data_IF_698090957502
#
_entry.id   IF_698090957502
#
_cell.length_a   1.000
_cell.length_b   1.000
_cell.length_c   1.000
_cell.angle_alpha   90.00
_cell.angle_beta   90.00
_cell.angle_gamma   90.00
#
_symmetry.space_group_name_H-M   'P 1'
#
loop_
_entity.id
_entity.type
_entity.pdbx_description
1 polymer ?
#
# COMPACT_ATOMS: atom_id res chain seq x y z
N UNK A 1 -8.28 -8.90 9.41
CA UNK A 1 -7.85 -8.09 10.41
C UNK A 1 -7.08 -8.45 11.36
N UNK A 2 -6.05 -7.03 11.42
CA UNK A 2 -4.80 -7.39 11.62
C UNK A 2 -4.92 -6.76 13.25
N UNK A 3 -5.72 -5.89 13.63
CA UNK A 3 -6.29 -5.88 15.42
C UNK A 3 -6.39 -6.34 16.65
N UNK A 4 -5.13 -6.36 17.48
CA UNK A 4 -4.70 -7.05 18.44
C UNK A 4 -5.58 -6.98 19.06
N UNK A 5 -7.01 -6.41 18.94
CA UNK A 5 -8.27 -6.50 19.99
C UNK A 5 -9.01 -7.69 18.88
N UNK A 6 -9.28 -8.09 17.99
CA UNK A 6 -9.39 -9.28 17.13
C UNK A 6 -9.67 -10.36 17.88
N UNK A 7 -8.61 -10.64 18.27
CA UNK A 7 -8.79 -11.94 18.87
C UNK A 7 -9.88 -12.34 19.78
N UNK A 8 -11.16 -11.49 19.87
CA UNK A 8 -11.86 -11.55 21.15
C UNK A 8 -13.06 -11.58 20.15
N UNK A 9 -13.31 -12.58 19.12
CA UNK A 9 -14.56 -12.16 18.14
C UNK A 9 -15.89 -13.16 19.32
N UNK A 10 -15.55 -13.40 20.42
CA UNK A 10 -16.92 -14.12 21.40
C UNK A 10 -17.54 -13.11 21.52
N UNK A 11 -17.20 -11.94 21.53
CA UNK A 11 -18.19 -10.48 22.32
C UNK A 11 -18.60 -10.29 21.58
N UNK A 12 -18.30 -10.33 20.24
CA UNK A 12 -19.34 -9.39 18.80
C UNK A 12 -20.58 -10.16 18.52
N UNK A 13 -21.12 -8.59 18.33
CA UNK A 13 -22.94 -9.19 17.72
C UNK A 13 -22.73 -9.53 16.33
N UNK A 14 -21.59 -10.23 15.75
CA UNK A 14 -22.13 -10.32 14.63
C UNK A 14 -21.07 -11.51 14.03
N UNK A 15 -20.94 -12.38 13.41
CA UNK A 15 -20.14 -13.76 12.92
C UNK A 15 -19.04 -12.87 11.88
N UNK A 16 -17.70 -13.50 12.21
CA UNK A 16 -16.66 -12.80 11.31
C UNK A 16 -16.26 -13.99 10.24
N UNK A 17 -16.95 -13.80 8.89
CA UNK A 17 -16.51 -14.90 8.03
C UNK A 17 -14.90 -14.38 7.60
N UNK A 18 -14.11 -15.61 8.10
CA UNK A 18 -12.63 -15.82 7.56
C UNK A 18 -11.74 -15.73 6.45
N UNK A 19 -13.04 -16.00 5.53
CA UNK A 19 -12.84 -16.66 4.00
C UNK A 19 -11.81 -17.84 4.32
N UNK A 20 -11.68 -18.68 2.73
CA UNK A 20 -10.94 -19.43 3.11
C UNK A 20 -10.08 -19.56 2.04
N UNK A 21 -9.49 -18.16 1.35
CA UNK A 21 -7.95 -17.77 1.39
C UNK A 21 -7.16 -17.22 2.03
N UNK A 22 -5.98 -17.05 2.08
CA UNK A 22 -4.95 -15.88 3.59
C UNK A 22 -3.95 -15.43 2.54
N UNK A 23 -3.94 -14.19 2.97
CA UNK A 23 -2.32 -13.55 2.96
C UNK A 23 -1.42 -13.82 3.65
N UNK A 24 -0.54 -13.83 3.22
CA UNK A 24 1.12 -13.95 3.87
C UNK A 24 1.41 -12.94 4.84
N UNK A 25 0.62 -12.97 5.96
CA UNK A 25 0.85 -11.49 6.80
C UNK A 25 2.46 -11.16 7.41
N UNK A 26 2.70 -9.75 7.14
CA UNK A 26 3.47 -9.11 8.09
C UNK A 26 3.09 -9.27 9.49
N UNK A 27 4.33 -9.03 10.15
CA UNK A 27 4.11 -7.91 11.48
C UNK A 27 3.97 -6.89 11.57
N UNK A 28 3.38 -5.79 12.44
CA UNK A 28 3.49 -4.98 12.54
C UNK A 28 4.96 -4.40 12.64
N UNK A 29 5.59 -3.38 12.13
CA UNK A 29 6.82 -2.98 12.29
C UNK A 29 7.31 -1.67 13.59
N UNK A 30 6.16 -1.38 14.42
CA UNK A 30 6.37 -0.37 15.15
C UNK A 30 5.78 -1.48 16.63
N UNK A 31 6.75 -0.87 17.31
CA UNK A 31 6.95 -1.68 19.02
C UNK A 31 5.96 -0.73 19.62
N UNK A 32 5.23 -1.64 19.97
CA UNK A 32 4.40 -0.24 21.28
C UNK A 32 5.73 0.31 22.88
N UNK A 33 5.04 1.92 22.88
CA UNK A 33 5.61 2.32 24.06
C UNK A 33 5.72 1.11 25.33
N UNK A 34 6.65 1.71 26.05
CA UNK A 34 6.68 1.05 27.43
C UNK A 34 5.21 1.03 28.16
N UNK A 35 4.72 -0.27 28.50
CA UNK A 35 3.38 -0.54 28.94
C UNK A 35 2.28 -0.25 28.35
N UNK A 36 2.36 -0.38 26.94
CA UNK A 36 1.16 -0.02 25.79
C UNK A 36 0.96 -1.82 25.78
N UNK A 37 -0.18 -2.35 24.71
CA UNK A 37 0.03 -3.35 24.53
C UNK A 37 -0.09 -2.82 22.23
N UNK A 38 0.37 -3.38 21.52
CA UNK A 38 0.90 -2.80 20.06
C UNK A 38 -0.87 -2.71 19.69
N UNK A 39 -0.66 -1.72 18.82
CA UNK A 39 -2.27 -1.33 18.29
C UNK A 39 -2.65 -2.60 17.09
N UNK A 40 -1.27 -3.26 16.72
CA UNK A 40 -1.87 -4.54 15.75
C UNK A 40 -0.93 -5.00 16.06
N UNK A 41 -1.35 -6.29 15.84
CA UNK A 41 -0.25 -7.52 15.55
C UNK A 41 -0.09 -7.75 14.06
N UNK A 42 -0.34 -7.58 13.41
CA UNK A 42 -0.03 -7.64 12.02
C UNK A 42 0.16 -6.12 11.05
N UNK A 43 0.72 -5.92 9.69
CA UNK A 43 0.97 -4.75 8.87
C UNK A 43 -0.91 -5.02 8.51
N UNK A 44 -1.59 -3.89 8.51
CA UNK A 44 -2.93 -3.53 7.81
C UNK A 44 -3.48 -3.69 6.62
N UNK A 45 -1.94 -3.18 5.78
CA UNK A 45 -2.11 -2.29 4.63
C UNK A 45 -1.94 -3.71 3.18
N UNK A 46 -2.67 -4.92 3.34
CA UNK A 46 -2.83 -5.65 2.38
C UNK A 46 -2.89 -5.26 1.32
N UNK A 47 -4.14 -4.47 1.18
CA UNK A 47 -4.37 -3.83 -0.35
C UNK A 47 -3.29 -3.29 -1.21
N UNK A 48 -2.21 -3.28 -0.92
CA UNK A 48 -0.79 -2.32 -1.59
C UNK A 48 -0.23 -3.36 -2.39
N UNK A 49 -0.77 -4.51 -2.38
CA UNK A 49 0.07 -5.16 -3.42
C UNK A 49 -1.33 -5.79 -4.12
N UNK A 50 -1.80 -6.10 -5.19
CA UNK A 50 -2.82 -6.54 -6.41
C UNK A 50 -2.80 -7.61 -6.08
N UNK A 51 -1.50 -8.95 -5.82
CA UNK A 51 -1.81 -9.96 -5.49
C UNK A 51 -2.71 -10.78 -3.81
N UNK A 52 -2.54 -9.70 -3.01
CA UNK A 52 -3.28 -9.64 -1.65
C UNK A 52 -4.52 -9.13 -1.56
N UNK A 53 -4.50 -8.06 -2.85
CA UNK A 53 -6.37 -7.50 -2.94
C UNK A 53 -7.25 -8.81 -3.62
N UNK A 54 -6.30 -9.49 -4.62
CA UNK A 54 -6.97 -10.64 -5.09
C UNK A 54 -7.60 -11.78 -4.30
N UNK A 55 -6.48 -11.74 -2.97
CA UNK A 55 -7.11 -12.88 -1.92
C UNK A 55 -8.76 -12.09 -1.04
N UNK A 56 -8.48 -11.09 -0.99
CA UNK A 56 -9.75 -10.20 -0.51
C UNK A 56 -11.16 -10.52 -1.70
N UNK A 57 -10.71 -10.10 -2.31
CA UNK A 57 -11.79 -10.33 -3.60
C UNK A 57 -12.20 -11.49 -3.68
N UNK A 58 -11.50 -12.69 -3.60
CA UNK A 58 -11.95 -14.24 -3.33
C UNK A 58 -12.67 -14.18 -2.05
N UNK A 59 -12.36 -13.61 -0.35
CA UNK A 59 -13.18 -13.86 0.22
C UNK A 59 -14.20 -13.26 0.27
N UNK A 60 -14.30 -11.90 -0.48
CA UNK A 60 -15.59 -10.99 -0.42
C UNK A 60 -16.82 -11.79 -1.26
N UNK A 61 -15.96 -12.06 -2.68
CA UNK A 61 -17.32 -13.44 -3.32
C UNK A 61 -17.53 -14.26 -2.32
N UNK A 62 -16.50 -14.86 -2.05
CA UNK A 62 -17.41 -16.26 -1.14
C UNK A 62 -18.58 -15.82 0.35
N UNK A 63 -18.23 -14.62 0.63
CA UNK A 63 -19.30 -14.25 1.67
C UNK A 63 -20.12 -13.99 0.73
N UNK A 64 -20.39 -13.39 -0.07
CA UNK A 64 -21.18 -13.19 -0.82
C UNK A 64 -22.08 -14.06 -1.71
N UNK A 65 -21.96 -14.99 -2.02
CA UNK A 65 -22.51 -16.35 -1.94
C UNK A 65 -23.52 -16.76 -1.08
N UNK A 66 -22.54 -17.08 0.09
CA UNK A 66 -23.52 -17.72 1.40
C UNK A 66 -24.21 -16.67 1.64
N UNK A 67 -24.29 -15.35 1.48
CA UNK A 67 -25.08 -14.38 2.22
C UNK A 67 -26.41 -14.30 1.17
N UNK A 68 -26.35 -14.15 0.28
CA UNK A 68 -27.30 -14.29 -0.94
C UNK A 68 -27.01 -15.29 -1.87
N UNK A 69 -28.08 -16.45 -1.61
CA UNK A 69 -27.88 -17.39 -2.55
C UNK A 69 -28.50 -17.78 -3.93
N UNK A 70 -29.54 -16.59 -3.74
CA UNK A 70 -30.59 -16.31 -5.02
C UNK A 70 -29.41 -15.53 -6.42
N UNK A 71 -28.45 -15.02 -6.06
CA UNK A 71 -27.22 -14.66 -6.98
C UNK A 71 -25.95 -14.68 -7.04
N UNK A 72 -25.83 -16.64 -6.61
CA UNK A 72 -24.75 -16.44 -6.46
C UNK A 72 -23.97 -16.71 -7.75
N UNK A 73 -24.53 -17.08 -8.57
CA UNK A 73 -23.69 -17.59 -9.83
C UNK A 73 -23.33 -16.03 -10.78
N UNK A 74 -23.89 -14.65 -9.93
CA UNK A 74 -23.40 -13.70 -10.59
C UNK A 74 -22.60 -12.64 -9.77
N UNK A 75 -22.12 -13.51 -8.01
CA UNK A 75 -21.02 -13.40 -7.00
C UNK A 75 -20.49 -13.71 -8.15
N UNK A 76 -20.13 -15.48 -8.13
CA UNK A 76 -19.20 -16.11 -9.14
C UNK A 76 -18.53 -15.69 -10.00
N UNK A 77 -18.98 -15.00 -10.84
CA UNK A 77 -19.19 -14.56 -12.33
C UNK A 77 -18.00 -12.92 -12.38
N UNK A 78 -18.62 -12.17 -11.54
CA UNK A 78 -18.13 -10.70 -11.25
C UNK A 78 -17.06 -11.10 -10.11
N UNK A 79 -16.67 -12.07 -9.52
CA UNK A 79 -14.91 -11.95 -8.78
C UNK A 79 -13.92 -13.03 -9.49
N UNK A 80 -14.57 -13.58 -10.58
CA UNK A 80 -13.77 -14.59 -11.14
C UNK A 80 -13.22 -13.26 -12.62
N UNK A 81 -13.81 -12.22 -12.90
CA UNK A 81 -13.60 -11.68 -14.07
C UNK A 81 -12.53 -10.43 -12.86
N UNK A 82 -12.65 -9.88 -11.81
CA UNK A 82 -12.01 -9.16 -11.51
C UNK A 82 -11.35 -9.89 -11.03
N UNK A 83 -10.90 -10.72 -10.08
CA UNK A 83 -9.60 -11.82 -9.67
C UNK A 83 -8.36 -12.20 -11.36
N UNK A 84 -9.27 -11.88 -12.41
CA UNK A 84 -8.29 -12.04 -13.67
C UNK A 84 -8.10 -10.17 -13.68
N UNK A 85 -8.81 -9.46 -13.62
CA UNK A 85 -8.03 -8.08 -14.07
C UNK A 85 -6.91 -7.95 -13.28
N UNK A 86 -7.21 -7.86 -11.47
CA UNK A 86 -5.91 -8.44 -10.87
C UNK A 86 -5.12 -9.10 -11.19
N UNK A 87 -4.95 -10.62 -12.15
CA UNK A 87 -3.55 -10.88 -12.20
C UNK A 87 -3.08 -9.99 -13.30
N UNK A 88 -3.61 -9.39 -14.38
CA UNK A 88 -3.12 -8.87 -15.51
C UNK A 88 -2.43 -7.22 -14.55
N UNK A 89 -3.25 -7.00 -13.67
CA UNK A 89 -2.69 -5.82 -13.10
C UNK A 89 -1.34 -6.28 -12.12
N UNK A 90 -1.27 -7.32 -11.64
CA UNK A 90 -0.18 -7.64 -10.72
C UNK A 90 1.08 -7.64 -11.73
N UNK A 91 1.18 -8.75 -13.13
CA UNK A 91 2.11 -8.62 -14.11
C UNK A 91 1.96 -7.55 -14.17
N UNK A 92 1.50 -6.34 -14.89
CA UNK A 92 1.62 -5.01 -15.15
C UNK A 92 2.65 -4.11 -14.26
N UNK A 93 2.13 -4.29 -13.29
CA UNK A 93 3.20 -3.78 -11.96
C UNK A 93 4.48 -4.65 -11.96
N UNK A 94 4.83 -5.71 -11.54
CA UNK A 94 5.87 -6.56 -11.80
C UNK A 94 6.86 -5.92 -13.06
N UNK A 95 6.30 -6.19 -14.32
CA UNK A 95 6.60 -5.61 -15.76
C UNK A 95 7.22 -3.96 -15.79
N UNK A 96 6.85 -3.09 -15.10
CA UNK A 96 6.54 -1.49 -14.44
C UNK A 96 7.93 -1.74 -13.47
N UNK A 97 7.87 -2.44 -12.84
CA UNK A 97 9.01 -2.36 -11.33
C UNK A 97 10.44 -2.78 -11.81
N UNK A 98 10.35 -3.95 -12.74
CA UNK A 98 11.34 -4.70 -13.44
C UNK A 98 12.25 -3.87 -14.18
N UNK A 99 11.61 -2.77 -15.05
CA UNK A 99 12.46 -1.81 -15.70
C UNK A 99 13.12 -1.25 -15.43
N UNK A 100 13.35 -0.90 -13.52
CA UNK A 100 14.22 -0.20 -12.79
C UNK A 100 15.12 -0.96 -12.56
N UNK A 101 16.21 -0.58 -12.41
CA UNK A 101 17.80 -0.98 -11.86
C UNK A 101 16.98 -1.40 -10.27
N UNK A 102 17.83 -2.73 -9.77
CA UNK A 102 17.16 -3.30 -8.39
C UNK A 102 17.71 -2.32 -7.25
N UNK A 103 19.10 -1.60 -8.12
CA UNK A 103 19.17 -0.21 -6.72
C UNK A 103 18.70 0.86 -6.84
N UNK A 104 17.83 0.90 -7.77
CA UNK A 104 17.10 2.30 -7.40
C UNK A 104 15.64 2.08 -7.30
N UNK A 105 15.14 0.85 -6.95
CA UNK A 105 13.70 0.88 -6.36
C UNK A 105 13.85 0.87 -4.61
N UNK A 106 14.11 2.25 -4.15
CA UNK A 106 14.13 2.61 -3.13
C UNK A 106 12.66 3.24 -2.43
N UNK A 107 12.24 2.91 -2.06
CA UNK A 107 11.50 3.65 -1.70
C UNK A 107 11.21 4.12 0.54
N UNK A 108 10.73 5.54 -0.01
CA UNK A 108 10.69 6.10 1.52
C UNK A 108 8.84 6.74 1.12
N UNK A 109 8.36 6.63 2.49
CA UNK A 109 6.61 7.20 1.77
C UNK A 109 6.29 8.20 3.57
N UNK A 110 5.03 8.58 3.65
CA UNK A 110 4.87 9.84 4.89
C UNK A 110 4.09 8.88 5.70
N UNK A 111 3.57 7.16 5.62
CA UNK A 111 3.84 6.36 6.64
C UNK A 111 4.03 5.12 6.29
N UNK A 112 4.42 4.15 7.17
CA UNK A 112 4.43 2.36 6.53
C UNK A 112 3.43 1.93 6.61
N UNK A 113 2.47 2.06 4.58
CA UNK A 113 1.51 1.45 4.72
C UNK A 113 2.08 0.42 3.09
N UNK A 114 3.58 0.63 2.17
CA UNK A 114 4.15 -0.63 1.07
C UNK A 114 4.70 -1.49 1.85
N UNK A 115 4.92 -1.99 3.09
CA UNK A 115 5.30 -3.38 2.83
C UNK A 115 4.96 -4.41 2.19
N UNK A 116 3.85 -4.48 1.79
CA UNK A 116 3.02 -5.55 0.71
C UNK A 116 4.21 -5.58 -0.06
N UNK A 117 3.63 -4.51 -0.66
CA UNK A 117 4.21 -3.97 -2.10
C UNK A 117 5.68 -4.51 -2.25
N UNK A 118 6.14 -3.53 -1.16
CA UNK A 118 7.97 -3.82 -1.69
C UNK A 118 8.66 -5.40 -1.53
N UNK A 119 7.66 -5.99 -0.64
CA UNK A 119 8.28 -7.72 -0.72
C UNK A 119 7.63 -8.08 -2.02
N UNK A 120 6.56 -8.17 -2.32
CA UNK A 120 6.00 -8.61 -2.80
C UNK A 120 6.40 -7.99 -4.77
N UNK A 121 7.18 -7.28 -4.76
CA UNK A 121 7.82 -6.61 -6.04
C UNK A 121 9.36 -6.12 -5.51
N UNK A 122 9.93 -6.66 -4.92
CA UNK A 122 11.69 -6.54 -4.95
C UNK A 122 11.97 -4.83 -4.82
N UNK A 123 11.09 -4.08 -4.15
CA UNK A 123 11.71 -2.72 -3.89
C UNK A 123 11.75 -2.34 -2.24
N UNK A 124 13.12 -1.73 -2.34
CA UNK A 124 13.61 -1.60 -0.83
C UNK A 124 13.02 -0.65 -0.08
N UNK A 125 12.16 -0.73 0.90
CA UNK A 125 11.29 0.19 1.74
C UNK A 125 12.81 0.74 3.07
N UNK A 126 12.79 2.05 2.74
CA UNK A 126 13.90 2.23 4.09
C UNK A 126 13.16 3.10 4.88
N UNK A 127 11.53 3.35 4.86
CA UNK A 127 11.17 4.09 6.46
C UNK A 127 10.17 5.07 6.10
N UNK A 128 9.78 5.58 6.58
CA UNK A 128 8.44 6.70 6.54
C UNK A 128 9.09 7.68 7.64
N UNK A 129 8.36 8.93 6.69
CA UNK A 129 8.38 10.16 7.66
C UNK A 129 7.69 10.75 8.68
N UNK A 130 6.41 9.55 8.63
CA UNK A 130 5.70 9.67 10.25
C UNK A 130 6.14 8.55 10.79
N UNK A 131 6.46 7.95 12.23
CA UNK A 131 6.72 7.50 13.01
C UNK A 131 5.61 5.85 13.61
N UNK A 132 4.11 6.60 13.68
CA UNK A 132 3.72 6.18 13.83
C UNK A 132 1.97 6.11 12.85
N UNK A 133 1.32 4.96 13.02
CA UNK A 133 -0.14 5.02 12.36
C UNK A 133 -1.45 6.19 12.32
N UNK A 134 -1.00 6.89 13.39
CA UNK A 134 -2.02 7.77 13.85
C UNK A 134 -0.99 9.01 14.01
N UNK A 135 0.12 9.52 13.66
CA UNK A 135 0.81 11.09 13.39
C UNK A 135 0.13 12.07 12.71
N UNK A 136 -0.90 12.31 13.50
CA UNK A 136 -1.31 13.50 12.42
C UNK A 136 -0.25 14.94 13.26
N UNK A 137 0.41 15.02 13.74
CA UNK A 137 1.63 15.58 13.94
C UNK A 137 2.96 15.79 13.00
N UNK A 138 3.83 16.59 12.59
CA UNK A 138 4.51 16.85 11.89
C UNK A 138 5.53 16.41 12.49
N UNK A 139 6.99 15.49 11.55
CA UNK A 139 7.55 14.84 12.02
C UNK A 139 8.98 15.63 13.15
N UNK A 140 9.43 15.16 13.86
CA UNK A 140 10.35 16.18 14.97
C UNK A 140 11.39 16.29 14.57
N UNK A 141 12.67 17.61 14.62
CA UNK A 141 13.87 17.91 13.74
C UNK A 141 14.83 16.77 14.05
N UNK A 142 14.84 16.15 15.05
CA UNK A 142 15.66 14.65 15.16
C UNK A 142 15.14 13.64 14.10
N UNK A 143 13.99 13.74 13.86
CA UNK A 143 13.56 12.55 13.29
C UNK A 143 13.85 12.76 11.57
N UNK A 144 13.70 14.41 11.15
CA UNK A 144 14.25 14.78 10.18
C UNK A 144 15.32 14.73 9.53
N UNK A 145 16.51 14.78 10.49
CA UNK A 145 17.82 14.70 10.32
C UNK A 145 17.99 13.02 10.18
N UNK A 146 17.57 12.21 10.94
CA UNK A 146 17.99 10.50 10.90
C UNK A 146 17.29 10.03 10.10
N UNK A 147 16.08 10.50 9.43
CA UNK A 147 15.80 9.91 7.94
C UNK A 147 16.78 10.47 7.10
N UNK A 148 17.12 11.65 7.44
CA UNK A 148 17.60 12.43 5.55
C UNK A 148 19.09 11.70 5.99
N UNK A 149 19.87 11.61 6.38
CA UNK A 149 20.57 10.43 6.83
C UNK A 149 20.74 9.54 5.80
N UNK A 150 19.65 8.16 6.41
CA UNK A 150 19.13 7.13 6.03
C UNK A 150 19.06 6.83 4.82
N UNK A 151 17.98 8.13 4.45
CA UNK A 151 18.20 8.57 2.87
C UNK A 151 19.40 8.77 1.78
N UNK A 152 20.09 9.47 2.39
CA UNK A 152 21.23 9.65 1.93
C UNK A 152 21.93 8.47 1.53
N UNK A 153 22.22 7.40 2.76
CA UNK A 153 22.94 6.47 2.63
C UNK A 153 22.24 5.38 1.62
N UNK A 154 20.85 5.34 1.55
CA UNK A 154 19.86 4.47 0.93
C UNK A 154 20.52 4.88 -0.62
N UNK A 155 20.56 5.63 -1.20
CA UNK A 155 20.98 6.24 -2.54
C UNK A 155 19.54 6.03 -3.04
N UNK A 156 18.28 6.47 -2.83
CA UNK A 156 17.30 6.61 -2.58
C UNK A 156 17.21 8.62 -3.69
N UNK A 157 16.17 8.40 -4.42
CA UNK A 157 16.50 9.63 -5.93
C UNK A 157 15.17 10.24 -5.53
N UNK A 158 13.99 9.67 -5.16
CA UNK A 158 13.07 10.81 -4.42
C UNK A 158 12.38 10.26 -3.32
N UNK A 159 11.34 11.10 -2.57
CA UNK A 159 10.68 10.69 -1.20
C UNK A 159 9.17 11.12 -2.08
N UNK A 160 8.23 10.12 -1.51
CA UNK A 160 7.11 10.19 -2.06
C UNK A 160 5.61 10.41 -0.88
N UNK A 161 4.98 11.27 -1.28
CA UNK A 161 4.21 11.61 -0.13
C UNK A 161 2.55 10.70 -0.33
N UNK A 162 1.81 10.69 0.15
CA UNK A 162 0.47 9.97 0.37
C UNK A 162 -0.67 10.76 0.39
N UNK A 163 -1.62 10.84 -0.30
CA UNK A 163 -2.59 11.72 -0.27
C UNK A 163 -3.63 11.80 0.93
N UNK A 164 -4.06 11.08 1.62
CA UNK A 164 -3.53 11.21 3.37
C UNK A 164 -3.34 11.62 4.41
N UNK A 165 -1.92 11.93 3.90
CA UNK A 165 -1.23 12.55 5.07
C UNK A 165 -0.48 13.78 4.26
N UNK A 166 -0.16 15.00 5.34
CA UNK A 166 0.02 16.09 5.49
C UNK A 166 2.04 15.74 4.61
N UNK A 167 2.11 16.80 3.42
CA UNK A 167 3.56 15.84 2.63
C UNK A 167 4.47 16.98 3.68
N UNK A 168 4.49 17.88 4.66
CA UNK A 168 5.37 18.67 5.15
C UNK A 168 6.49 18.06 5.64
N UNK A 169 6.29 16.71 6.19
CA UNK A 169 7.00 16.23 6.40
C UNK A 169 8.26 15.63 5.21
N UNK A 170 7.26 14.58 4.40
CA UNK A 170 8.33 14.24 3.20
C UNK A 170 9.19 15.18 2.64
N UNK A 171 8.78 16.51 2.84
CA UNK A 171 9.36 17.98 2.10
C UNK A 171 10.48 18.34 2.43
N UNK A 172 10.34 18.01 4.12
CA UNK A 172 11.26 18.89 4.88
C UNK A 172 12.54 17.25 4.88
N UNK A 173 12.24 16.26 4.87
CA UNK A 173 13.27 15.04 4.49
C UNK A 173 14.03 15.16 3.86
N UNK A 174 13.07 15.00 2.46
CA UNK A 174 13.64 15.13 0.89
C UNK A 174 14.47 16.41 1.01
N UNK A 175 14.41 17.86 0.90
CA UNK A 175 15.16 19.09 1.30
C UNK A 175 16.55 19.02 2.26
N UNK A 176 16.06 18.01 2.72
CA UNK A 176 18.19 18.10 4.17
C UNK A 176 18.29 16.75 3.70
N UNK A 177 17.68 15.73 2.46
CA UNK A 177 18.53 14.55 2.56
C UNK A 177 19.09 15.00 0.79
N UNK A 178 18.91 15.93 0.20
CA UNK A 178 19.00 17.07 -1.09
C UNK A 178 18.49 15.91 -1.86
N UNK A 179 17.30 15.20 -2.41
CA UNK A 179 16.44 14.54 -3.51
C UNK A 179 15.09 15.04 -3.71
N UNK A 180 14.62 14.75 -4.57
CA UNK A 180 13.46 15.06 -5.19
C UNK A 180 12.29 14.48 -3.77
N UNK A 181 11.06 15.85 -3.56
CA UNK A 181 9.71 15.08 -2.81
C UNK A 181 8.90 15.08 -3.84
N UNK A 182 8.01 14.12 -4.22
CA UNK A 182 6.71 13.64 -4.59
C UNK A 182 5.58 14.02 -4.20
N UNK A 183 4.79 15.02 -4.38
CA UNK A 183 4.12 15.50 -3.57
C UNK A 183 2.70 16.10 -4.59
N UNK A 184 1.29 16.66 -3.90
CA UNK A 184 0.07 17.04 -4.74
C UNK A 184 -0.04 15.95 -5.15
N UNK A 185 -0.60 16.43 -6.90
CA UNK A 185 -1.35 15.15 -7.67
C UNK A 185 -0.93 13.98 -8.14
N UNK A 186 0.66 14.50 -7.79
CA UNK A 186 1.39 12.79 -7.62
C UNK A 186 1.94 12.27 -6.54
N UNK A 187 1.08 12.71 -5.54
CA UNK A 187 1.18 11.61 -4.55
C UNK A 187 0.66 10.49 -4.36
N UNK A 188 1.67 9.39 -3.49
CA UNK A 188 0.40 7.84 -3.65
C UNK A 188 -0.77 7.84 -3.05
N UNK A 189 -1.16 6.49 -3.24
CA UNK A 189 -2.78 6.54 -3.39
C UNK A 189 -2.26 5.18 -1.98
N UNK A 190 -2.48 5.64 -0.61
CA UNK A 190 -2.13 4.50 0.84
C UNK A 190 -3.26 3.62 0.76
N UNK A 191 -3.93 4.88 1.88
CA UNK A 191 -5.27 4.24 2.96
C UNK A 191 -6.53 4.87 2.38
N UNK A 192 -6.45 5.39 0.92
CA UNK A 192 -8.08 5.55 0.67
C UNK A 192 -7.69 5.97 -1.05
N UNK A 193 -8.68 5.79 -1.84
CA UNK A 193 -8.62 6.01 -3.07
C UNK A 193 -9.28 7.35 -3.10
N UNK A 194 -8.94 8.13 -4.43
CA UNK A 194 -9.27 9.35 -4.57
C UNK A 194 -10.68 9.55 -4.83
N UNK A 195 -10.46 11.33 -5.38
CA UNK A 195 -12.25 11.24 -5.59
C UNK A 195 -12.26 11.11 -6.58
N UNK A 196 -13.78 10.66 -7.42
CA UNK A 196 -14.15 10.58 -8.66
C UNK A 196 -13.84 11.76 -9.66
N UNK A 197 -13.14 10.74 -10.64
CA UNK A 197 -12.21 11.31 -12.22
C UNK A 197 -11.36 11.78 -12.02
N UNK A 198 -10.32 11.41 -10.84
CA UNK A 198 -8.71 11.49 -9.71
C UNK A 198 -8.17 9.83 -10.80
N UNK A 199 -7.11 10.40 -11.13
CA UNK A 199 -6.21 9.01 -11.09
C UNK A 199 -6.26 7.68 -9.82
N UNK A 200 -7.02 7.91 -9.01
CA UNK A 200 -7.10 7.30 -7.79
C UNK A 200 -8.57 6.96 -7.62
N UNK A 201 -9.39 7.01 -8.46
CA UNK A 201 -10.80 6.84 -8.35
C UNK A 201 -10.97 5.37 -7.60
N UNK A 202 -10.82 4.23 -8.27
CA UNK A 202 -10.59 2.83 -8.35
C UNK A 202 -9.47 2.33 -7.58
N UNK A 203 -9.76 0.96 -7.27
CA UNK A 203 -8.27 0.29 -7.15
C UNK A 203 -7.39 0.05 -8.01
N UNK A 204 -7.88 -0.17 -9.58
CA UNK A 204 -6.75 -0.50 -10.18
C UNK A 204 -6.20 1.30 -10.76
N UNK A 205 -6.78 1.90 -10.86
CA UNK A 205 -6.52 3.50 -11.39
C UNK A 205 -5.52 3.51 -10.48
N UNK A 206 -6.10 4.06 -8.59
CA UNK A 206 -4.41 3.86 -7.68
C UNK A 206 -3.29 3.03 -7.64
N UNK A 207 -3.46 2.00 -8.21
CA UNK A 207 -1.89 0.94 -8.33
C UNK A 207 -1.45 1.54 -9.82
N UNK A 208 -2.23 1.75 -10.77
CA UNK A 208 -1.49 2.36 -12.06
C UNK A 208 -0.86 3.62 -11.86
N UNK A 209 -1.36 4.69 -11.04
CA UNK A 209 -1.18 5.62 -10.41
C UNK A 209 0.52 5.98 -10.02
N UNK A 210 0.30 4.68 -8.51
CA UNK A 210 1.54 4.22 -7.98
C UNK A 210 2.27 3.95 -8.96
N UNK A 211 2.40 2.93 -9.01
CA UNK A 211 3.35 2.57 -10.38
C UNK A 211 4.10 2.90 -10.85
N UNK A 212 3.26 3.96 -11.55
CA UNK A 212 3.88 4.89 -12.75
C UNK A 212 4.79 6.07 -12.36
N UNK A 213 4.25 6.57 -11.24
CA UNK A 213 5.11 7.64 -10.49
C UNK A 213 6.30 7.22 -9.83
N UNK A 214 6.23 6.02 -9.33
CA UNK A 214 7.44 5.27 -8.33
C UNK A 214 8.28 4.87 -9.98
N UNK A 215 8.06 4.46 -10.88
CA UNK A 215 8.31 3.93 -11.70
C UNK A 215 9.61 5.12 -12.52
N UNK A 216 8.35 6.18 -13.14
CA UNK A 216 9.34 7.34 -13.45
C UNK A 216 10.05 8.20 -12.47
N UNK A 217 10.11 7.99 -11.70
CA UNK A 217 10.90 8.72 -10.47
C UNK A 217 12.02 8.02 -9.97
N UNK A 218 11.79 6.50 -10.03
CA UNK A 218 13.33 5.96 -10.47
C UNK A 218 13.73 5.81 -11.24
N UNK A 219 13.49 6.55 -12.22
CA UNK A 219 13.95 6.57 -14.29
C UNK A 219 13.87 5.10 -14.64
N UNK A 220 12.89 4.38 -14.76
CA UNK A 220 12.43 3.35 -15.15
C UNK A 220 11.13 4.14 -16.40
N UNK A 221 10.05 2.82 -16.99
CA UNK A 221 9.04 3.40 -17.67
C UNK A 221 8.32 2.09 -17.76
N UNK A 222 6.97 2.12 -16.70
CA UNK A 222 6.07 1.41 -17.32
C UNK A 222 5.45 1.20 -18.67
N UNK A 223 4.83 -0.14 -18.87
CA UNK A 223 4.75 -0.29 -20.15
C UNK A 223 3.41 0.23 -20.27
N UNK A 224 2.58 0.24 -21.42
CA UNK A 224 0.93 0.24 -21.57
C UNK A 224 0.37 -0.32 -20.78
N UNK A 225 -1.00 0.23 -20.26
CA UNK A 225 -1.69 -0.28 -19.52
C UNK A 225 -2.62 -1.37 -20.28
N UNK A 226 -3.01 -2.87 -19.82
CA UNK A 226 -3.62 -3.27 -20.40
C UNK A 226 -5.01 -2.65 -20.66
N UNK A 227 -5.69 -3.10 -22.35
CA UNK A 227 -7.05 -2.66 -22.37
C UNK A 227 -8.59 -2.71 -21.53
N UNK A 228 -8.35 -3.95 -20.95
CA UNK A 228 -8.93 -4.30 -19.96
C UNK A 228 -8.55 -3.95 -18.65
N UNK A 229 -7.90 -3.46 -18.30
CA UNK A 229 -7.82 -2.54 -16.94
C UNK A 229 -8.24 -1.02 -17.27
N UNK A 230 -8.53 -0.45 -17.98
CA UNK A 230 -8.74 0.76 -18.50
C UNK A 230 -9.79 1.58 -18.39
#
# INVERSE_FOLDING_TARGET
DSSAAAKNDKDKPYTVDRGDQKVNVAPWPFAPEPGEQPEFEYDPHVWTSPKNAKVQVHNIGKALEKADPDHKDAYIQNTKDYEKKLDELDKWVNDSIVSVPESQRVLFTSHDAFGYFSRDYGVKFIGAALSDFNAQSDATAAHIKESAEEVKKSGAVALFAENSNNSKSVEAIAHAAGVKAIIGDDALYGDSLGPKGSNGETYIKSIEHNVSTLTDAWGGKSPELPSDLK
#
